data_IF_005754598865
#
_entry.id   IF_005754598865
#
_cell.length_a   1.000
_cell.length_b   1.000
_cell.length_c   1.000
_cell.angle_alpha   90.00
_cell.angle_beta   90.00
_cell.angle_gamma   90.00
#
_symmetry.space_group_name_H-M   'P 1'
#
loop_
_entity.id
_entity.type
_entity.pdbx_description
1 polymer ?
#
# COMPACT_ATOMS: atom_id res chain seq x y z
N UNK A 1 -31.30 -12.71 -3.07
CA UNK A 1 -30.38 -11.49 -3.37
C UNK A 1 -28.84 -11.90 -2.72
N UNK A 2 -28.24 -11.30 -3.48
CA UNK A 2 -26.55 -11.53 -3.48
C UNK A 2 -26.69 -10.80 -2.40
N UNK A 3 -25.41 -10.39 -1.25
CA UNK A 3 -25.42 -9.57 -0.34
C UNK A 3 -24.10 -8.76 -0.56
N UNK A 4 -24.30 -7.96 -0.76
CA UNK A 4 -23.20 -6.16 -0.56
C UNK A 4 -21.76 -6.70 -0.06
N UNK A 5 -21.00 -6.24 0.07
CA UNK A 5 -19.79 -5.91 0.69
C UNK A 5 -19.10 -4.70 0.89
N UNK A 6 -18.52 -4.40 1.67
CA UNK A 6 -17.75 -3.31 1.83
C UNK A 6 -16.22 -4.26 2.57
N UNK A 7 -14.90 -3.50 1.31
CA UNK A 7 -14.14 -4.64 1.62
C UNK A 7 -12.65 -3.35 2.06
N UNK A 8 -12.19 -3.76 2.47
CA UNK A 8 -11.70 -2.77 3.46
C UNK A 8 -10.27 -3.14 3.21
N UNK A 9 -8.81 -2.40 3.16
CA UNK A 9 -7.76 -2.06 3.27
C UNK A 9 -7.49 -2.36 4.98
N UNK A 10 -5.79 -3.25 5.48
CA UNK A 10 -5.70 -3.27 6.70
C UNK A 10 -5.10 -2.41 7.22
N UNK A 11 -3.79 -2.41 6.48
CA UNK A 11 -2.86 -1.19 7.11
C UNK A 11 -3.53 0.15 6.63
N UNK A 12 -3.20 1.45 7.68
CA UNK A 12 -3.65 2.53 8.01
C UNK A 12 -5.28 2.55 7.51
N UNK A 13 -5.38 1.53 7.54
CA UNK A 13 -7.62 1.52 7.72
C UNK A 13 -7.87 0.90 8.30
N UNK A 14 -7.86 -0.09 9.05
CA UNK A 14 -8.60 -0.85 9.82
C UNK A 14 -7.68 -0.99 11.25
N UNK A 15 -5.97 -0.85 10.90
CA UNK A 15 -4.91 -1.03 11.90
C UNK A 15 -4.06 0.12 11.34
N UNK A 16 -2.94 0.49 12.29
CA UNK A 16 -1.90 1.66 12.00
C UNK A 16 -1.38 0.62 11.25
N UNK A 17 -0.71 1.18 10.54
CA UNK A 17 0.28 0.98 9.34
C UNK A 17 1.90 1.91 9.98
N UNK A 18 2.99 0.51 10.58
CA UNK A 18 4.38 0.92 10.79
C UNK A 18 4.84 -0.21 9.77
N UNK A 19 5.42 0.30 8.58
CA UNK A 19 6.34 -0.29 7.75
C UNK A 19 6.79 -1.76 7.56
N UNK A 20 6.02 -2.51 6.97
CA UNK A 20 5.38 -3.87 7.09
C UNK A 20 5.06 -4.35 8.31
N UNK A 21 4.14 -4.53 9.04
CA UNK A 21 3.84 -5.20 10.05
C UNK A 21 3.73 -6.68 10.39
N UNK A 22 5.06 -7.44 10.38
CA UNK A 22 4.99 -8.40 10.76
C UNK A 22 5.24 -9.28 12.54
N UNK A 23 4.79 -8.38 13.13
CA UNK A 23 4.65 -8.60 14.66
C UNK A 23 3.32 -8.06 15.05
N UNK A 24 2.65 -9.85 15.37
CA UNK A 24 1.40 -9.60 15.74
C UNK A 24 1.16 -8.60 17.50
N UNK A 25 1.88 -8.30 18.35
CA UNK A 25 2.34 -7.66 19.50
C UNK A 25 2.24 -6.31 19.02
N UNK A 26 2.45 -5.39 17.77
CA UNK A 26 2.67 -4.48 17.12
C UNK A 26 0.73 -4.15 16.44
N UNK A 27 0.23 -4.73 16.44
CA UNK A 27 -1.04 -4.59 15.50
C UNK A 27 -1.82 -3.86 16.76
N UNK A 28 -2.03 -2.83 16.55
CA UNK A 28 -3.02 -1.48 16.77
C UNK A 28 -3.95 -1.04 15.95
N UNK A 29 -5.50 -0.93 16.48
CA UNK A 29 -6.22 -0.49 15.85
C UNK A 29 -6.55 0.89 15.49
N UNK A 30 -6.96 1.41 14.19
CA UNK A 30 -7.08 2.78 14.03
C UNK A 30 -8.39 3.20 14.50
N UNK A 31 -8.42 4.61 15.18
CA UNK A 31 -9.62 4.83 16.09
C UNK A 31 -11.03 4.57 14.86
N UNK A 32 -12.18 4.29 15.84
CA UNK A 32 -13.08 3.53 15.87
C UNK A 32 -13.11 2.17 14.29
N UNK A 33 -12.20 1.39 14.07
CA UNK A 33 -12.01 0.42 13.49
C UNK A 33 -13.12 -0.62 14.01
N UNK A 34 -13.25 -0.84 15.28
CA UNK A 34 -14.33 -1.92 16.00
C UNK A 34 -15.78 -1.74 15.54
N UNK A 35 -15.86 0.23 15.62
CA UNK A 35 -17.28 0.66 15.44
C UNK A 35 -17.77 0.41 14.01
N UNK A 36 -16.57 0.53 13.06
CA UNK A 36 -17.19 0.49 11.65
C UNK A 36 -17.60 -0.59 11.32
N UNK A 37 -16.25 -1.71 11.65
CA UNK A 37 -16.73 -3.23 11.00
C UNK A 37 -18.42 -3.70 11.50
N UNK A 38 -18.34 -3.08 12.86
CA UNK A 38 -19.38 -3.83 13.48
C UNK A 38 -20.88 -2.78 12.74
N UNK A 39 -21.00 -1.72 12.63
CA UNK A 39 -21.98 -1.15 11.85
C UNK A 39 -21.99 -1.32 10.25
N UNK A 40 -21.31 -1.94 9.24
CA UNK A 40 -21.17 -2.35 8.33
C UNK A 40 -21.76 -3.32 8.32
N UNK A 41 -21.71 -4.70 9.53
CA UNK A 41 -22.43 -5.62 9.60
C UNK A 41 -23.95 -5.69 9.91
N UNK A 42 -24.10 -4.80 10.97
CA UNK A 42 -25.47 -4.47 11.24
C UNK A 42 -26.22 -3.47 10.07
N UNK A 43 -25.41 -3.29 9.01
CA UNK A 43 -26.24 -2.93 7.76
C UNK A 43 -26.70 -3.49 6.88
N UNK A 44 -25.98 -5.37 6.88
CA UNK A 44 -26.41 -6.68 6.06
C UNK A 44 -25.43 -6.39 5.23
N UNK A 45 -24.00 -5.91 5.08
CA UNK A 45 -22.89 -5.99 4.44
C UNK A 45 -22.29 -7.10 4.89
N UNK A 46 -21.20 -8.12 4.10
CA UNK A 46 -20.25 -8.77 4.49
C UNK A 46 -18.93 -7.33 4.51
N UNK A 47 -18.33 -8.04 5.48
CA UNK A 47 -16.85 -7.19 5.78
C UNK A 47 -15.77 -8.18 5.43
N UNK A 48 -14.81 -7.98 4.43
CA UNK A 48 -13.84 -8.25 3.70
C UNK A 48 -12.32 -7.68 3.98
N UNK A 49 -11.19 -7.79 4.34
CA UNK A 49 -10.04 -7.22 4.05
C UNK A 49 -9.46 -7.74 2.93
N UNK A 50 -8.92 -6.57 2.11
CA UNK A 50 -7.98 -7.23 0.96
C UNK A 50 -6.78 -6.25 0.76
N UNK A 51 -5.55 -7.01 1.26
CA UNK A 51 -4.42 -6.17 1.83
C UNK A 51 -3.32 -6.86 1.09
N UNK A 52 -2.26 -6.21 0.70
CA UNK A 52 -1.18 -6.05 -0.21
C UNK A 52 0.36 -6.67 0.80
N UNK A 53 0.19 -7.65 0.81
CA UNK A 53 1.02 -8.30 2.15
C UNK A 53 2.55 -8.52 1.65
N UNK A 54 2.88 -7.43 0.82
CA UNK A 54 4.42 -7.77 0.28
C UNK A 54 5.54 -7.02 1.32
N UNK A 55 5.26 -7.52 2.63
CA UNK A 55 6.77 -7.70 3.36
C UNK A 55 7.22 -9.25 3.06
N UNK A 56 6.45 -10.07 2.15
CA UNK A 56 6.54 -11.85 2.33
C UNK A 56 7.73 -11.90 1.22
N UNK A 57 7.22 -11.18 0.11
CA UNK A 57 8.03 -10.62 -1.11
C UNK A 57 9.46 -10.66 -0.91
N UNK A 58 9.57 -9.58 0.06
CA UNK A 58 10.80 -9.14 0.58
C UNK A 58 11.61 -9.28 1.97
N UNK A 59 11.48 -10.63 1.89
CA UNK A 59 11.56 -11.65 2.80
C UNK A 59 11.98 -11.15 4.34
N UNK A 60 10.96 -10.10 4.46
CA UNK A 60 10.61 -9.34 6.21
C UNK A 60 10.11 -10.01 7.05
N UNK A 61 9.38 -11.02 6.92
CA UNK A 61 8.69 -11.78 7.43
C UNK A 61 7.60 -13.19 6.34
N UNK A 62 7.56 -14.62 6.92
CA UNK A 62 6.19 -15.53 6.47
C UNK A 62 4.98 -14.92 6.26
N UNK A 63 4.65 -15.55 5.29
CA UNK A 63 2.86 -15.59 5.87
C UNK A 63 2.29 -16.07 6.55
N UNK A 64 3.00 -16.61 7.94
CA UNK A 64 2.46 -17.22 9.08
C UNK A 64 2.11 -15.93 9.84
N UNK A 65 3.42 -14.92 9.56
CA UNK A 65 3.19 -14.00 10.23
C UNK A 65 1.89 -12.74 9.90
N UNK A 66 1.66 -12.73 8.67
CA UNK A 66 0.66 -12.03 8.05
C UNK A 66 -0.92 -12.89 8.38
N UNK A 67 -0.74 -14.05 8.78
CA UNK A 67 -2.20 -14.83 9.20
C UNK A 67 -2.39 -14.38 10.85
N UNK A 68 -1.18 -14.41 11.70
CA UNK A 68 -0.87 -14.26 13.23
C UNK A 68 -1.73 -12.40 13.28
N UNK A 69 -0.83 -11.93 12.51
CA UNK A 69 -1.43 -10.02 12.63
C UNK A 69 -2.77 -10.48 12.09
N UNK A 70 -3.45 -10.93 10.94
CA UNK A 70 -4.56 -10.65 11.04
C UNK A 70 -5.43 -11.69 12.06
N UNK A 71 -5.22 -12.65 12.38
CA UNK A 71 -5.76 -12.85 14.12
C UNK A 71 -5.87 -12.08 15.17
N UNK A 72 -4.48 -11.70 14.90
CA UNK A 72 -4.58 -10.74 16.27
C UNK A 72 -5.54 -9.41 15.85
N UNK A 73 -5.63 -8.69 14.62
CA UNK A 73 -6.77 -7.79 14.62
C UNK A 73 -8.28 -7.87 14.68
N UNK A 74 -8.40 -9.57 14.23
CA UNK A 74 -9.93 -9.77 14.46
C UNK A 74 -9.85 -10.02 15.95
N UNK A 75 -9.25 -10.41 16.87
CA UNK A 75 -9.01 -10.53 18.53
C UNK A 75 -9.78 -9.23 18.93
N UNK A 76 -8.27 -8.03 18.71
CA UNK A 76 -8.92 -6.54 19.23
C UNK A 76 -10.23 -5.85 18.71
N UNK A 77 -10.69 -6.29 17.51
CA UNK A 77 -11.89 -5.87 17.02
C UNK A 77 -12.91 -6.42 17.87
N UNK A 78 -12.97 -7.54 18.33
CA UNK A 78 -13.82 -8.58 18.87
C UNK A 78 -14.30 -7.92 20.14
N UNK A 79 -12.91 -7.57 21.22
CA UNK A 79 -12.51 -7.36 22.13
C UNK A 79 -12.78 -5.96 22.56
N UNK A 80 -13.11 -4.59 21.53
CA UNK A 80 -13.45 -3.42 21.79
C UNK A 80 -15.19 -3.30 20.94
N UNK A 81 -15.57 -4.03 20.11
CA UNK A 81 -16.64 -4.29 19.98
C UNK A 81 -17.11 -6.26 19.73
N UNK A 82 -18.25 -6.86 20.73
CA UNK A 82 -18.92 -7.94 19.96
C UNK A 82 -19.32 -8.29 18.67
N UNK A 83 -19.91 -6.93 18.11
CA UNK A 83 -20.20 -7.21 16.54
C UNK A 83 -19.02 -6.53 15.72
N UNK A 84 -18.05 -6.81 15.70
CA UNK A 84 -16.82 -6.36 14.59
C UNK A 84 -16.37 -7.37 14.50
N UNK A 85 -17.47 -8.48 13.51
CA UNK A 85 -16.61 -9.40 12.93
C UNK A 85 -16.27 -9.58 11.69
N UNK A 86 -14.66 -9.95 11.27
CA UNK A 86 -14.38 -9.93 9.37
C UNK A 86 -15.04 -11.00 8.75
N UNK A 87 -15.91 -11.18 7.63
CA UNK A 87 -16.26 -12.67 7.25
C UNK A 87 -15.52 -13.75 6.44
N UNK A 88 -14.07 -12.36 6.00
CA UNK A 88 -13.02 -13.28 4.99
C UNK A 88 -11.86 -12.29 4.80
N UNK A 89 -10.70 -12.45 4.88
CA UNK A 89 -9.20 -12.49 4.47
C UNK A 89 -8.47 -12.47 3.75
N UNK A 90 -8.73 -11.54 2.52
CA UNK A 90 -7.28 -11.83 1.31
C UNK A 90 -6.36 -11.13 0.99
N UNK A 91 -5.25 -11.54 1.12
CA UNK A 91 -3.96 -10.74 0.86
C UNK A 91 -3.37 -11.28 0.03
N UNK A 92 -2.72 -10.55 -0.59
CA UNK A 92 -1.29 -10.80 -2.23
C UNK A 92 0.35 -10.70 -0.72
N UNK A 93 0.43 -11.90 -1.19
CA UNK A 93 2.38 -11.80 -1.08
C UNK A 93 2.70 -11.58 -1.69
N UNK A 94 2.71 -11.49 -2.93
CA UNK A 94 3.15 -11.58 -4.53
C UNK A 94 3.71 -10.27 -4.55
N UNK A 95 5.00 -9.72 -5.42
CA UNK A 95 5.90 -8.39 -6.12
C UNK A 95 6.19 -8.64 -7.15
N UNK A 96 6.27 -8.06 -8.27
CA UNK A 96 7.22 -8.29 -9.27
C UNK A 96 9.15 -7.98 -8.81
N UNK A 97 9.31 -7.18 -7.74
CA UNK A 97 10.33 -6.81 -7.80
C UNK A 97 10.82 -7.55 -6.49
N UNK A 98 10.03 -8.71 -5.99
CA UNK A 98 10.42 -9.94 -4.77
C UNK A 98 12.11 -10.01 -4.63
N UNK A 99 12.25 -10.38 -3.49
CA UNK A 99 13.53 -10.63 -3.11
C UNK A 99 13.56 -12.29 -3.34
N UNK A 100 12.55 -12.47 -2.51
CA UNK A 100 12.40 -14.32 -2.18
C UNK A 100 11.41 -14.51 -3.30
N UNK A 101 12.56 -15.69 -4.30
CA UNK A 101 11.91 -16.48 -5.97
C UNK A 101 10.44 -16.76 -5.80
N UNK A 102 9.80 -17.26 -4.99
CA UNK A 102 8.83 -17.97 -4.40
C UNK A 102 7.60 -16.81 -4.69
N UNK A 103 8.30 -15.67 -3.80
CA UNK A 103 7.12 -14.82 -4.45
C UNK A 103 7.27 -13.70 -5.73
N UNK A 104 8.02 -13.77 -6.27
CA UNK A 104 8.55 -12.99 -7.67
C UNK A 104 7.52 -12.88 -8.54
N UNK A 105 6.62 -11.93 -8.23
CA UNK A 105 5.65 -12.46 -10.15
C UNK A 105 4.78 -11.46 -9.86
N UNK A 106 4.26 -10.78 -10.90
CA UNK A 106 3.05 -9.94 -11.34
C UNK A 106 1.36 -10.68 -10.90
N UNK A 107 1.26 -10.57 -9.75
CA UNK A 107 0.21 -11.56 -9.76
C UNK A 107 -1.43 -10.73 -10.13
N UNK A 108 -2.24 -11.65 -10.63
CA UNK A 108 -3.77 -10.69 -10.63
C UNK A 108 -4.67 -10.20 -9.43
N UNK A 109 -3.92 -10.98 -7.92
CA UNK A 109 -4.40 -10.78 -6.62
C UNK A 109 -3.63 -9.60 -6.01
N UNK A 110 -2.48 -8.70 -6.36
CA UNK A 110 -2.31 -7.71 -6.18
C UNK A 110 -2.74 -6.32 -6.69
N UNK A 111 -3.33 -5.36 -5.45
CA UNK A 111 -4.22 -4.24 -5.90
C UNK A 111 -2.81 -3.32 -6.57
N UNK A 112 -2.98 -2.48 -7.68
CA UNK A 112 -4.09 -2.38 -7.87
C UNK A 112 -5.31 -2.93 -9.22
N UNK A 113 -4.63 -4.43 -9.18
CA UNK A 113 -5.73 -5.25 -9.82
C UNK A 113 -6.69 -5.75 -8.75
N UNK A 114 -8.16 -5.96 -8.97
CA UNK A 114 -9.12 -6.25 -8.48
C UNK A 114 -9.17 -7.81 -8.25
N UNK A 115 -8.22 -8.37 -8.16
CA UNK A 115 -8.49 -10.27 -7.96
C UNK A 115 -8.49 -10.41 -6.32
N UNK A 116 -8.34 -10.23 -5.72
CA UNK A 116 -8.59 -10.14 -4.15
C UNK A 116 -10.20 -9.64 -3.75
N UNK A 117 -10.46 -8.80 -4.44
CA UNK A 117 -12.05 -8.56 -4.48
C UNK A 117 -12.79 -9.31 -5.13
N UNK A 118 -12.40 -9.59 -6.60
CA UNK A 118 -13.19 -10.72 -7.26
C UNK A 118 -13.03 -11.92 -6.98
N UNK A 119 -12.30 -12.40 -6.15
CA UNK A 119 -12.23 -13.54 -5.38
C UNK A 119 -13.03 -14.02 -4.23
N UNK A 120 -12.90 -12.77 -3.78
CA UNK A 120 -13.89 -12.86 -2.59
C UNK A 120 -15.70 -12.84 -2.98
N UNK A 121 -15.51 -12.00 -3.89
CA UNK A 121 -17.25 -12.20 -4.37
C UNK A 121 -17.54 -13.07 -4.99
N UNK A 122 -17.14 -13.57 -5.57
CA UNK A 122 -17.14 -15.21 -6.27
C UNK A 122 -17.41 -16.33 -4.98
N UNK A 123 -16.34 -16.37 -3.93
CA UNK A 123 -16.48 -17.33 -2.66
C UNK A 123 -17.46 -16.94 -1.88
N UNK A 124 -17.89 -15.75 -1.63
CA UNK A 124 -19.24 -15.37 -0.76
C UNK A 124 -20.50 -14.92 -1.46
N UNK A 125 -20.68 -15.46 -3.09
CA UNK A 125 -21.10 -14.84 -3.77
C UNK A 125 -22.05 -13.27 -3.42
N UNK A 126 -21.33 -12.23 -3.83
CA UNK A 126 -21.44 -10.76 -3.35
C UNK A 126 -21.88 -10.14 -4.40
N UNK A 127 -22.62 -9.32 -3.99
CA UNK A 127 -22.75 -7.98 -5.29
C UNK A 127 -22.30 -6.84 -5.39
N UNK A 128 -20.98 -6.70 -5.87
CA UNK A 128 -20.02 -5.88 -6.33
C UNK A 128 -20.47 -4.92 -6.79
N UNK A 129 -21.88 -4.08 -7.46
CA UNK A 129 -22.14 -3.23 -7.85
C UNK A 129 -22.89 -2.70 -6.72
N UNK A 130 -22.85 -3.01 -5.31
CA UNK A 130 -23.94 -2.51 -4.36
C UNK A 130 -22.58 -2.54 -3.48
N UNK A 131 -21.45 -2.72 -3.48
CA UNK A 131 -20.76 -2.60 -2.92
C UNK A 131 -19.59 -2.12 -2.49
N UNK A 132 -18.37 -1.83 -1.71
CA UNK A 132 -17.74 -0.79 -1.46
C UNK A 132 -16.02 -0.91 -1.25
N UNK A 133 -15.14 -0.11 -1.65
CA UNK A 133 -13.42 -0.33 -1.06
C UNK A 133 -13.36 0.40 -0.67
N UNK A 134 -12.97 0.50 0.55
CA UNK A 134 -12.25 1.34 1.69
C UNK A 134 -10.85 1.24 1.70
N UNK A 135 -10.02 2.46 1.88
CA UNK A 135 -8.57 1.94 1.96
C UNK A 135 -7.48 3.53 2.21
N UNK A 136 -6.17 4.09 1.99
CA UNK A 136 -5.70 4.39 1.99
C UNK A 136 -4.88 5.14 0.95
N UNK A 137 -4.66 3.96 0.06
CA UNK A 137 -4.11 4.51 -1.25
C UNK A 137 -4.48 5.00 -2.55
N UNK A 138 -3.90 4.91 -3.31
CA UNK A 138 -4.67 5.16 -4.97
C UNK A 138 -4.67 3.56 -5.65
N UNK A 139 -4.31 3.03 -5.08
CA UNK A 139 -4.07 1.72 -5.64
C UNK A 139 -5.17 0.63 -5.63
N UNK A 140 -5.81 0.85 -3.83
CA UNK A 140 -7.39 0.45 -3.55
C UNK A 140 -8.80 1.24 -4.73
N UNK A 141 -8.35 2.39 -4.87
CA UNK A 141 -9.20 3.08 -5.40
C UNK A 141 -9.29 2.30 -6.64
N UNK A 142 -8.29 2.05 -7.58
CA UNK A 142 -8.05 1.42 -8.61
C UNK A 142 -8.59 0.17 -8.86
N UNK A 143 -8.32 -0.85 -7.61
CA UNK A 143 -8.84 -2.21 -7.67
C UNK A 143 -10.56 -2.42 -7.77
N UNK A 144 -11.07 -0.73 -6.39
CA UNK A 144 -12.27 -1.20 -6.72
C UNK A 144 -13.18 -0.47 -7.28
N UNK A 145 -12.60 0.31 -8.58
CA UNK A 145 -13.32 0.65 -9.47
C UNK A 145 -13.06 -0.45 -10.78
N UNK A 146 -12.06 -0.93 -10.73
CA UNK A 146 -11.82 -1.83 -11.61
C UNK A 146 -12.76 -3.34 -11.43
N UNK A 147 -13.24 -3.39 -10.09
CA UNK A 147 -14.09 -4.73 -9.63
C UNK A 147 -15.46 -4.38 -9.67
N UNK A 148 -15.52 -3.43 -10.11
CA UNK A 148 -17.10 -2.45 -9.99
C UNK A 148 -18.01 -2.05 -8.59
N UNK A 149 -16.64 -1.54 -8.05
CA UNK A 149 -17.18 -1.05 -6.32
C UNK A 149 -17.56 0.57 -6.22
N UNK A 150 -17.93 0.88 -5.51
CA UNK A 150 -17.81 2.14 -5.00
C UNK A 150 -16.68 1.98 -4.47
N UNK A 151 -15.55 3.54 -4.34
CA UNK A 151 -14.53 4.10 -3.60
C UNK A 151 -15.00 4.76 -2.88
N UNK A 152 -14.08 4.71 -1.53
CA UNK A 152 -13.79 6.14 -0.72
C UNK A 152 -12.14 5.76 0.01
N UNK A 153 -11.82 7.10 -0.42
CA UNK A 153 -10.42 7.04 -0.43
C UNK A 153 -10.52 7.60 1.05
N UNK A 154 -9.31 7.84 2.28
CA UNK A 154 -9.52 7.77 3.39
C UNK A 154 -7.93 8.59 3.87
N UNK A 155 -7.83 9.63 4.24
CA UNK A 155 -7.04 10.52 3.96
C UNK A 155 -6.74 10.95 5.79
N UNK A 156 -6.69 10.14 6.62
CA UNK A 156 -6.14 10.51 8.18
C UNK A 156 -5.31 11.08 8.24
N UNK A 157 -4.94 12.76 8.61
CA UNK A 157 -4.17 13.79 8.83
C UNK A 157 -3.15 12.97 10.86
N UNK A 158 -3.92 12.22 11.04
CA UNK A 158 -3.53 11.76 12.45
C UNK A 158 -2.53 10.51 11.89
N UNK A 159 -2.48 10.31 10.97
CA UNK A 159 -1.72 8.60 10.70
C UNK A 159 -0.78 9.23 9.79
N UNK A 160 0.17 8.56 9.80
CA UNK A 160 1.84 9.04 9.14
C UNK A 160 1.21 8.43 7.77
N UNK A 161 1.29 8.81 6.41
CA UNK A 161 1.01 8.34 4.86
C UNK A 161 1.71 7.08 4.88
N UNK A 162 1.12 5.78 4.57
CA UNK A 162 1.87 5.02 4.01
C UNK A 162 2.35 4.64 2.78
N UNK A 163 3.75 4.27 2.35
CA UNK A 163 4.21 4.42 1.34
C UNK A 163 3.67 4.05 -0.02
N UNK A 164 2.13 3.74 0.11
CA UNK A 164 1.12 3.21 -0.85
C UNK A 164 0.41 4.68 -0.76
N UNK A 165 0.09 5.69 -0.05
CA UNK A 165 -0.31 6.76 0.07
C UNK A 165 0.31 7.85 -1.14
N UNK A 166 2.04 7.70 -0.86
CA UNK A 166 2.50 8.27 -1.91
C UNK A 166 2.62 7.57 -3.61
N UNK A 167 1.93 6.41 -3.46
CA UNK A 167 2.32 5.73 -5.47
C UNK A 167 1.21 7.03 -6.00
N UNK A 168 1.59 7.38 -7.12
CA UNK A 168 1.38 7.91 -8.22
C UNK A 168 0.24 7.04 -9.11
N UNK A 169 -0.67 7.35 -9.07
CA UNK A 169 -2.20 6.95 -8.77
C UNK A 169 -3.01 8.29 -9.23
N UNK A 170 -3.35 8.07 -11.05
CA UNK A 170 -4.54 9.17 -11.27
C UNK A 170 -6.32 8.98 -11.16
N UNK A 171 -6.14 7.93 -10.58
CA UNK A 171 -7.84 7.38 -10.27
C UNK A 171 -8.45 8.29 -8.95
N UNK A 172 -9.61 9.19 -9.26
CA UNK A 172 -10.33 9.69 -8.48
C UNK A 172 -10.76 8.80 -7.89
N UNK A 173 -10.93 9.15 -6.28
CA UNK A 173 -12.23 8.31 -5.78
C UNK A 173 -13.61 8.65 -5.91
N UNK A 174 -14.91 7.69 -5.23
CA UNK A 174 -15.92 8.49 -5.45
C UNK A 174 -16.00 9.32 -4.44
N UNK A 175 -15.81 8.76 -3.25
CA UNK A 175 -15.79 9.89 -2.20
C UNK A 175 -14.20 9.97 -1.42
N UNK A 176 -13.95 11.21 -0.71
CA UNK A 176 -12.62 11.11 0.11
C UNK A 176 -12.68 12.04 1.34
N UNK A 177 -12.90 10.63 2.35
CA UNK A 177 -12.81 11.28 3.78
C UNK A 177 -12.02 11.58 4.99
N UNK A 178 -11.93 12.29 5.55
CA UNK A 178 -10.77 12.37 6.68
C UNK A 178 -10.47 11.37 8.05
N UNK A 179 -12.11 10.32 8.12
CA UNK A 179 -11.91 9.14 8.90
C UNK A 179 -12.47 8.17 8.49
N UNK A 180 -12.26 6.85 9.33
CA UNK A 180 -13.04 5.43 9.45
C UNK A 180 -14.55 5.60 9.43
N UNK A 181 -15.00 6.24 10.13
CA UNK A 181 -15.97 6.43 11.35
C UNK A 181 -16.83 7.22 9.91
N UNK A 182 -16.44 8.50 9.17
CA UNK A 182 -16.93 9.20 7.77
C UNK A 182 -17.47 8.21 7.11
N UNK A 183 -16.80 6.98 6.96
CA UNK A 183 -16.60 6.46 5.53
C UNK A 183 -17.76 6.05 5.78
N UNK A 184 -17.78 5.07 6.78
CA UNK A 184 -19.23 4.17 7.08
C UNK A 184 -20.37 4.69 7.54
N UNK A 185 -19.88 5.96 8.02
CA UNK A 185 -21.65 6.98 7.60
C UNK A 185 -21.69 7.43 6.28
N UNK A 186 -21.14 7.47 5.59
CA UNK A 186 -21.37 8.10 4.08
C UNK A 186 -22.11 6.58 3.28
N UNK A 187 -21.74 5.46 3.97
CA UNK A 187 -21.47 4.35 2.84
C UNK A 187 -23.20 4.08 3.56
N UNK A 188 -24.07 4.40 5.31
CA UNK A 188 -24.93 4.58 5.83
C UNK A 188 -25.95 5.13 4.89
N UNK A 189 -25.39 6.38 4.93
CA UNK A 189 -26.73 7.50 3.95
C UNK A 189 -26.67 6.93 2.49
N UNK A 190 -25.71 6.42 2.03
CA UNK A 190 -26.10 6.09 -0.04
C UNK A 190 -26.43 4.91 0.35
N UNK A 191 -27.02 3.94 0.99
CA UNK A 191 -27.55 2.70 0.89
C UNK A 191 -28.91 3.34 1.10
N UNK A 192 -29.22 4.05 2.25
CA UNK A 192 -30.58 4.29 2.06
C UNK A 192 -31.02 5.01 1.13
N UNK A 193 -30.23 5.62 0.28
CA UNK A 193 -30.89 6.32 -0.91
C UNK A 193 -31.10 5.43 -1.89
N UNK A 194 -30.86 4.22 -1.99
CA UNK A 194 -31.63 2.89 -3.09
C UNK A 194 -32.11 2.13 -2.33
N UNK A 195 -33.71 2.30 -3.20
CA UNK A 195 -34.59 1.16 -2.60
C UNK A 195 -34.20 0.17 -3.43
N UNK A 196 -34.93 -0.90 -3.11
CA UNK A 196 -34.08 -2.37 -3.66
C UNK A 196 -34.59 -2.16 -5.28
N UNK A 197 -33.82 -2.68 -6.04
CA UNK A 197 -34.38 -2.35 -7.72
C UNK A 197 -35.25 -3.66 -7.75
N UNK A 198 -36.64 -2.96 -8.57
CA UNK A 198 -37.98 -3.51 -8.76
C UNK A 198 -37.06 -4.64 -9.66
N UNK A 199 -37.08 -6.12 -9.60
CA UNK A 199 -37.24 -7.21 -10.38
C UNK A 199 -38.00 -7.28 -11.25
N UNK A 200 -37.48 -6.96 -12.69
CA UNK A 200 -38.24 -7.09 -13.64
C UNK A 200 -37.84 -8.52 -14.38
N UNK A 201 -38.47 -8.62 -14.48
CA UNK A 201 -38.53 -10.52 -15.40
C UNK A 201 -37.70 -10.59 -16.48
N UNK A 202 -36.09 -11.51 -16.38
CA UNK A 202 -35.54 -11.18 -17.55
C UNK A 202 -36.02 -12.42 -18.26
N UNK A 203 -36.48 -12.88 -19.44
CA UNK A 203 -36.89 -13.75 -19.97
C UNK A 203 -35.86 -15.18 -19.83
N UNK A 204 -36.27 -16.52 -20.00
CA UNK A 204 -35.76 -17.56 -20.17
C UNK A 204 -34.13 -17.68 -20.94
N UNK A 205 -33.32 -17.28 -20.74
CA UNK A 205 -32.14 -18.20 -21.46
C UNK A 205 -32.29 -19.48 -21.37
N UNK A 206 -32.27 -19.82 -22.55
CA UNK A 206 -32.22 -21.33 -23.44
C UNK A 206 -30.47 -22.07 -22.93
N UNK A 207 -30.70 -23.28 -22.50
CA UNK A 207 -29.58 -23.90 -21.84
C UNK A 207 -28.45 -24.04 -23.17
N UNK A 208 -27.13 -23.69 -22.42
CA UNK A 208 -26.10 -24.32 -23.04
C UNK A 208 -24.93 -25.44 -22.63
N UNK A 209 -24.75 -26.34 -23.24
CA UNK A 209 -24.42 -27.75 -22.29
C UNK A 209 -22.75 -27.35 -21.48
N UNK A 210 -23.65 -28.24 -20.52
CA UNK A 210 -22.00 -28.58 -19.23
C UNK A 210 -20.65 -28.58 -20.11
N UNK A 211 -20.00 -28.34 -19.16
CA UNK A 211 -18.24 -28.62 -19.30
C UNK A 211 -18.33 -29.54 -18.99
N UNK A 212 -17.10 -30.88 -18.81
CA UNK A 212 -16.81 -31.80 -18.27
C UNK A 212 -16.30 -31.60 -16.99
N UNK A 213 -16.43 -32.43 -16.10
CA UNK A 213 -16.23 -32.13 -14.79
C UNK A 213 -14.54 -31.89 -14.73
N UNK A 214 -14.32 -30.64 -14.12
CA UNK A 214 -12.48 -30.33 -13.59
C UNK A 214 -12.21 -30.48 -12.61
N UNK A 215 -11.42 -31.65 -12.58
CA UNK A 215 -10.94 -32.47 -10.32
C UNK A 215 -11.11 -30.82 -9.58
N UNK A 216 -11.90 -31.67 -8.77
CA UNK A 216 -11.14 -30.97 -7.28
C UNK A 216 -9.52 -31.09 -6.81
N UNK A 217 -9.20 -30.17 -7.17
CA UNK A 217 -7.99 -29.87 -6.58
C UNK A 217 -7.78 -28.97 -5.00
N UNK A 218 -8.67 -29.72 -4.18
CA UNK A 218 -8.20 -29.30 -2.28
C UNK A 218 -6.89 -28.97 -2.20
N UNK A 219 -6.24 -27.84 -2.04
CA UNK A 219 -5.12 -27.71 -1.38
C UNK A 219 -5.10 -27.95 -0.10
N UNK A 220 -4.88 -29.11 0.34
CA UNK A 220 -5.22 -29.43 1.72
C UNK A 220 -3.69 -29.23 2.79
N UNK A 221 -4.15 -28.90 3.61
CA UNK A 221 -3.14 -28.18 5.00
C UNK A 221 -2.34 -29.04 5.61
N UNK A 222 -1.03 -28.80 5.45
CA UNK A 222 0.21 -29.44 5.28
C UNK A 222 1.02 -29.21 6.98
N UNK A 223 0.91 -30.22 7.89
CA UNK A 223 1.06 -29.88 8.94
C UNK A 223 2.86 -29.68 9.11
N UNK A 224 2.93 -28.94 9.91
CA UNK A 224 4.49 -28.81 10.71
C UNK A 224 5.22 -30.25 11.08
N UNK A 225 6.66 -30.23 10.71
CA UNK A 225 7.29 -31.45 11.18
C UNK A 225 7.71 -31.10 12.64
N UNK A 226 7.82 -32.39 13.11
CA UNK A 226 8.26 -33.02 14.64
C UNK A 226 9.05 -32.00 15.69
N UNK A 227 8.85 -32.04 16.77
CA UNK A 227 9.79 -31.43 17.73
C UNK A 227 11.21 -32.52 17.96
N UNK A 228 12.11 -31.98 18.32
CA UNK A 228 13.70 -32.02 18.56
C UNK A 228 13.12 -31.70 19.90
N UNK A 229 13.09 -32.88 20.90
CA UNK A 229 13.69 -32.63 21.85
C UNK A 229 14.47 -33.37 23.01
N UNK A 230 15.67 -34.03 23.92
CA UNK A 230 16.67 -32.94 24.70
C UNK A 230 17.78 -33.29 25.28
N UNK A 231 18.63 -33.02 25.76
CA UNK A 231 19.90 -33.89 26.08
C UNK A 231 20.76 -33.04 27.24
N UNK A 232 21.78 -33.22 27.88
CA UNK A 232 21.10 -32.74 29.45
C UNK A 232 22.12 -31.68 30.50
N UNK A 233 21.73 -32.35 31.66
CA UNK A 233 22.13 -30.92 32.60
C UNK A 233 23.14 -31.52 33.50
N UNK A 234 24.05 -30.66 34.16
CA UNK A 234 24.86 -30.06 35.15
C UNK A 234 26.16 -30.58 35.44
N UNK A 235 27.32 -29.74 36.53
CA UNK A 235 27.05 -29.83 38.05
C UNK A 235 27.49 -28.54 38.05
N UNK A 236 26.82 -27.82 39.29
CA UNK A 236 27.39 -26.95 40.23
C UNK A 236 28.11 -27.67 41.46
N UNK A 237 28.95 -26.85 42.63
CA UNK A 237 28.49 -26.07 43.49
C UNK A 237 29.50 -25.05 44.15
N UNK A 238 28.80 -24.03 44.34
CA UNK A 238 29.13 -23.32 45.95
C UNK A 238 30.33 -22.47 46.46
N UNK A 239 29.94 -21.32 47.13
CA UNK A 239 29.53 -20.23 47.25
C UNK A 239 29.76 -19.44 47.39
N UNK A 240 29.22 -17.54 48.13
CA UNK A 240 28.98 -17.01 49.39
C UNK A 240 27.67 -15.92 49.20
N UNK A 241 26.71 -15.98 50.12
CA UNK A 241 26.98 -14.61 51.01
C UNK A 241 26.31 -13.51 50.85
N UNK A 242 25.15 -13.97 51.84
CA UNK A 242 24.08 -12.40 51.90
C UNK A 242 24.59 -12.02 52.83
N UNK A 243 24.14 -10.64 53.98
CA UNK A 243 22.83 -10.18 54.33
C UNK A 243 22.03 -8.88 54.28
N UNK A 244 20.63 -9.09 54.23
CA UNK A 244 19.58 -8.31 54.30
C UNK A 244 20.23 -6.87 55.27
N UNK A 245 19.03 -5.96 55.98
CA UNK A 245 18.41 -5.51 54.96
C UNK A 245 18.25 -3.43 55.61
N UNK A 246 17.75 -2.67 55.02
CA UNK A 246 17.21 -1.64 55.32
C UNK A 246 16.08 -0.45 54.78
N UNK A 247 14.93 0.14 54.99
CA UNK A 247 13.81 0.42 54.77
C UNK A 247 13.96 1.97 55.26
N UNK A 248 13.16 3.09 55.14
CA UNK A 248 12.54 3.97 53.72
C UNK A 248 13.48 5.14 53.94
N UNK A 249 12.96 6.08 53.19
CA UNK A 249 13.11 7.34 52.98
C UNK A 249 12.20 8.40 51.99
N UNK A 250 11.84 9.14 52.48
CA UNK A 250 10.52 10.24 52.19
C UNK A 250 10.90 11.28 51.33
N UNK A 251 10.37 11.48 49.83
CA UNK A 251 10.87 12.28 48.52
C UNK A 251 10.03 12.68 47.70
N UNK A 252 9.19 13.61 47.47
CA UNK A 252 8.85 14.54 46.70
C UNK A 252 8.32 14.28 45.10
N UNK A 253 6.95 14.46 44.56
CA UNK A 253 6.66 14.23 43.73
C UNK A 253 6.81 15.66 42.93
N UNK A 254 7.23 15.87 41.42
CA UNK A 254 8.06 17.02 40.55
C UNK A 254 6.54 17.15 40.27
N UNK A 255 6.57 18.54 39.99
CA UNK A 255 5.36 19.38 39.43
C UNK A 255 5.96 19.85 38.06
N UNK A 256 4.95 19.43 37.09
CA UNK A 256 4.64 19.74 35.80
C UNK A 256 5.21 21.01 35.65
N UNK A 257 6.14 21.47 34.16
CA UNK A 257 5.69 22.58 33.52
C UNK A 257 5.31 22.34 31.95
N UNK A 258 3.95 22.69 32.31
CA UNK A 258 3.64 22.69 30.68
C UNK A 258 3.46 22.97 29.97
N UNK A 259 4.12 24.90 30.21
CA UNK A 259 4.65 25.68 29.04
C UNK A 259 5.80 25.55 28.29
N UNK A 260 6.66 24.68 28.42
CA UNK A 260 7.46 24.75 27.40
C UNK A 260 7.92 23.48 26.51
N UNK A 261 6.93 22.59 26.89
CA UNK A 261 7.13 21.32 25.97
C UNK A 261 5.68 21.74 24.88
N UNK A 262 5.52 22.56 24.79
CA UNK A 262 4.38 23.02 24.00
C UNK A 262 5.41 23.92 22.16
N UNK A 263 6.17 24.43 23.04
CA UNK A 263 7.00 25.35 22.13
C UNK A 263 8.02 24.42 21.20
N UNK A 264 8.57 23.46 22.16
CA UNK A 264 9.73 22.49 21.70
C UNK A 264 8.95 21.80 20.52
N UNK A 265 7.99 20.64 20.62
CA UNK A 265 7.00 20.36 19.86
C UNK A 265 6.85 21.27 18.68
N UNK A 266 6.88 22.09 18.86
CA UNK A 266 6.45 23.10 17.66
C UNK A 266 7.81 23.32 16.51
N UNK A 267 8.54 23.51 17.21
CA UNK A 267 10.28 23.94 16.98
C UNK A 267 10.69 22.58 16.06
N UNK A 268 9.92 21.18 16.70
CA UNK A 268 10.85 20.32 15.92
C UNK A 268 9.82 19.70 15.21
N UNK A 269 8.57 20.06 14.96
CA UNK A 269 7.61 20.01 13.67
C UNK A 269 7.94 20.91 12.75
N UNK A 270 8.43 22.27 13.13
CA UNK A 270 8.58 22.96 11.96
C UNK A 270 9.87 22.96 11.15
N UNK A 271 10.58 21.96 12.23
CA UNK A 271 12.22 21.66 11.63
C UNK A 271 11.81 20.38 10.98
N UNK A 272 11.21 19.64 11.14
CA UNK A 272 11.01 17.74 10.04
C UNK A 272 10.20 18.65 9.03
N UNK A 273 9.13 19.87 8.81
CA UNK A 273 8.47 20.38 7.94
C UNK A 273 9.54 20.47 7.29
N UNK A 274 10.45 21.82 7.37
CA UNK A 274 11.70 22.17 6.94
C UNK A 274 12.11 21.14 6.33
N UNK A 275 12.63 19.92 6.33
CA UNK A 275 13.59 18.75 6.30
C UNK A 275 12.55 17.93 5.27
N UNK A 276 11.20 17.82 5.80
CA UNK A 276 10.57 17.27 4.39
C UNK A 276 10.46 17.98 3.08
N UNK A 277 10.15 19.66 3.16
CA UNK A 277 10.33 20.16 1.98
C UNK A 277 11.65 20.44 1.54
N UNK A 278 12.20 20.13 1.86
CA UNK A 278 14.29 20.19 1.21
C UNK A 278 14.53 18.99 0.65
N UNK A 279 13.75 17.59 1.45
CA UNK A 279 14.17 16.11 0.77
C UNK A 279 13.42 16.56 -0.42
N UNK A 280 12.22 16.86 -0.69
CA UNK A 280 10.86 17.01 -1.67
C UNK A 280 11.33 17.96 -2.92
N UNK A 281 12.18 19.30 -2.44
CA UNK A 281 12.54 19.81 -3.19
C UNK A 281 13.44 19.17 -3.79
N UNK A 282 15.38 18.73 -3.02
CA UNK A 282 15.98 17.61 -3.55
C UNK A 282 15.59 16.16 -4.26
N UNK A 283 14.39 16.08 -4.17
CA UNK A 283 13.79 14.74 -4.58
C UNK A 283 13.24 15.08 -6.24
N UNK A 284 12.76 16.13 -6.05
CA UNK A 284 11.71 17.15 -7.35
C UNK A 284 13.08 17.30 -8.36
N UNK A 285 13.99 17.39 -7.80
CA UNK A 285 15.16 18.01 -8.58
C UNK A 285 15.78 16.88 -8.88
N UNK A 286 16.18 15.95 -8.30
CA UNK A 286 16.78 14.55 -8.69
C UNK A 286 15.83 13.95 -9.95
N UNK A 287 14.76 13.94 -9.67
CA UNK A 287 13.43 13.46 -10.95
C UNK A 287 13.76 14.10 -12.06
N UNK A 288 13.83 15.48 -11.77
CA UNK A 288 13.94 15.89 -13.51
C UNK A 288 15.56 15.85 -14.08
N UNK A 289 16.18 15.82 -12.96
CA UNK A 289 17.64 15.17 -13.97
C UNK A 289 17.92 14.21 -14.52
N UNK A 290 17.64 13.88 -15.61
CA UNK A 290 17.86 12.85 -16.34
C UNK A 290 18.87 12.76 -17.04
N UNK A 291 20.02 12.76 -16.73
CA UNK A 291 21.24 12.46 -17.22
C UNK A 291 21.29 12.44 -18.36
N UNK A 292 20.76 11.85 -19.26
CA UNK A 292 20.56 11.52 -20.53
C UNK A 292 19.75 13.18 -21.26
N UNK A 293 18.94 13.65 -20.36
CA UNK A 293 18.36 14.62 -20.90
C UNK A 293 19.39 16.02 -21.00
N UNK A 294 20.75 16.13 -20.38
CA UNK A 294 21.86 17.04 -19.60
C UNK A 294 22.47 16.72 -20.68
N UNK A 295 22.81 15.16 -20.98
CA UNK A 295 23.70 15.13 -22.28
C UNK A 295 23.10 15.53 -24.01
N UNK A 296 22.25 15.19 -23.65
CA UNK A 296 21.10 15.44 -25.06
C UNK A 296 21.42 17.79 -25.11
N UNK A 297 21.10 18.12 -24.16
CA UNK A 297 21.55 19.79 -24.37
C UNK A 297 22.42 19.76 -24.74
N UNK A 298 23.98 19.59 -23.63
CA UNK A 298 24.82 19.70 -24.36
C UNK A 298 25.32 19.23 -25.75
N UNK A 299 25.15 18.22 -26.18
CA UNK A 299 24.72 17.82 -27.86
C UNK A 299 24.37 18.72 -28.30
N UNK A 300 23.20 19.21 -28.08
CA UNK A 300 22.36 19.88 -28.80
C UNK A 300 23.00 21.63 -29.12
N UNK A 301 23.34 22.24 -28.15
CA UNK A 301 24.48 23.84 -27.85
C UNK A 301 25.78 22.96 -29.02
N UNK A 302 26.35 21.95 -28.90
CA UNK A 302 27.37 21.54 -29.74
C UNK A 302 26.96 21.76 -31.37
N UNK A 303 26.30 20.98 -31.41
CA UNK A 303 25.87 21.34 -32.82
C UNK A 303 25.35 22.07 -33.47
N UNK A 304 24.42 23.35 -32.84
CA UNK A 304 24.64 24.65 -33.04
C UNK A 304 25.73 25.29 -33.25
N UNK A 305 26.36 25.50 -32.13
CA UNK A 305 27.74 25.95 -32.55
C UNK A 305 28.53 25.25 -33.33
N UNK A 306 28.75 23.82 -33.86
CA UNK A 306 29.30 23.46 -35.24
C UNK A 306 28.93 24.03 -36.21
N UNK A 307 27.93 24.31 -36.43
CA UNK A 307 26.91 24.88 -37.59
C UNK A 307 27.54 26.46 -37.92
N UNK A 308 27.14 27.50 -36.75
CA UNK A 308 28.14 28.78 -36.78
C UNK A 308 29.10 28.48 -36.82
N UNK A 309 30.30 28.24 -36.04
CA UNK A 309 31.48 27.90 -36.51
C UNK A 309 31.87 27.79 -37.94
N UNK A 310 30.97 26.05 -38.09
CA UNK A 310 31.20 26.22 -39.81
C UNK A 310 31.01 27.69 -41.29
N UNK A 311 29.96 27.85 -40.61
CA UNK A 311 29.34 29.45 -41.73
C UNK A 311 30.07 30.06 -41.29
N UNK A 312 30.95 30.58 -39.74
CA UNK A 312 31.60 31.91 -39.75
C UNK A 312 32.96 31.72 -40.51
N UNK A 313 34.02 30.74 -39.75
CA UNK A 313 35.15 30.22 -40.70
C UNK A 313 35.15 29.88 -41.67
N UNK A 314 34.46 28.85 -42.22
CA UNK A 314 34.49 28.33 -43.30
C UNK A 314 33.87 28.39 -44.29
N UNK A 315 32.99 29.35 -45.11
CA UNK A 315 32.14 30.08 -45.94
C UNK A 315 32.43 29.73 -47.19
N UNK A 316 34.16 29.72 -47.13
CA UNK A 316 34.82 29.66 -48.32
C UNK A 316 35.88 29.10 -48.57
N UNK A 317 35.26 28.00 -47.78
CA UNK A 317 36.17 26.58 -47.83
C UNK A 317 35.25 25.11 -47.68
N UNK A 318 34.95 24.46 -49.20
CA UNK A 318 33.63 23.87 -48.92
C UNK A 318 33.68 22.23 -48.36
N UNK A 319 34.95 22.14 -48.43
CA UNK A 319 35.52 20.65 -47.79
C UNK A 319 35.06 20.91 -46.65
N UNK A 320 35.91 21.81 -45.93
CA UNK A 320 35.58 22.20 -44.45
C UNK A 320 34.16 22.61 -43.80
N UNK A 321 33.64 23.21 -45.05
CA UNK A 321 31.89 23.63 -44.25
C UNK A 321 31.12 22.44 -44.59
N UNK A 322 31.57 21.33 -45.47
CA UNK A 322 30.94 20.24 -45.38
C UNK A 322 31.37 18.88 -44.60
N UNK A 323 32.40 18.66 -44.27
CA UNK A 323 32.81 17.85 -42.81
C UNK A 323 32.25 18.69 -41.51
N UNK A 324 32.43 19.72 -41.23
CA UNK A 324 30.99 20.42 -39.96
C UNK A 324 30.05 20.14 -40.30
N UNK A 325 29.38 20.25 -41.24
CA UNK A 325 28.16 20.48 -41.57
C UNK A 325 27.65 18.82 -41.05
N UNK A 326 28.77 17.74 -41.12
CA UNK A 326 28.08 16.48 -40.98
C UNK A 326 28.76 16.21 -39.70
N UNK A 327 29.57 16.57 -39.19
CA UNK A 327 29.81 16.50 -37.43
C UNK A 327 28.22 17.05 -36.82
N UNK A 328 27.52 17.94 -37.00
CA UNK A 328 26.21 19.16 -36.64
C UNK A 328 25.33 18.21 -36.79
N UNK A 329 25.16 17.15 -38.03
CA UNK A 329 24.10 16.25 -38.24
C UNK A 329 24.08 15.22 -37.09
N UNK A 330 25.74 14.46 -37.48
CA UNK A 330 25.86 13.16 -36.42
C UNK A 330 25.42 14.05 -35.09
N UNK A 331 25.77 14.91 -34.57
CA UNK A 331 25.63 15.22 -32.84
C UNK A 331 23.75 15.60 -33.03
N UNK A 332 23.28 15.86 -34.25
CA UNK A 332 21.48 16.28 -34.00
C UNK A 332 21.43 14.41 -33.80
N UNK A 333 21.31 13.61 -34.86
CA UNK A 333 21.09 12.46 -34.61
C UNK A 333 21.17 11.35 -33.73
N UNK A 334 22.76 11.79 -32.66
CA UNK A 334 22.64 11.31 -31.54
C UNK A 334 22.02 11.75 -30.14
N UNK A 335 21.64 13.38 -30.54
CA UNK A 335 20.51 13.66 -29.38
C UNK A 335 18.84 13.36 -29.60
N UNK A 336 18.87 13.37 -30.47
CA UNK A 336 17.76 12.47 -30.94
C UNK A 336 17.33 11.27 -29.96
N UNK A 337 18.90 10.61 -30.58
CA UNK A 337 18.73 9.09 -30.08
C UNK A 337 18.61 9.06 -28.58
N UNK A 338 19.32 9.46 -27.69
CA UNK A 338 19.32 10.06 -26.55
C UNK A 338 18.03 10.48 -26.01
N UNK A 339 17.34 11.24 -26.68
CA UNK A 339 15.98 11.60 -26.13
C UNK A 339 15.04 10.78 -26.29
N UNK A 340 14.74 9.75 -27.40
CA UNK A 340 14.19 8.98 -27.88
C UNK A 340 14.70 7.65 -26.47
N UNK A 341 15.70 7.69 -26.12
CA UNK A 341 16.09 5.95 -25.20
C UNK A 341 15.17 6.98 -23.46
N UNK A 342 15.45 8.75 -23.46
CA UNK A 342 14.52 9.08 -22.25
C UNK A 342 13.11 9.31 -22.12
N UNK A 343 12.79 8.66 -23.10
CA UNK A 343 10.95 8.47 -23.30
C UNK A 343 10.66 7.05 -23.12
N UNK A 344 11.45 6.19 -23.13
CA UNK A 344 11.46 4.58 -22.66
C UNK A 344 11.58 3.83 -21.69
N UNK A 345 11.79 4.52 -20.50
CA UNK A 345 12.30 4.51 -19.30
C UNK A 345 10.70 5.45 -18.22
#
# INVERSE_FOLDING_TARGET
MRRPAVFFDRDNTLIVGNDYLGDPEKVALVAGAAGAVAKCRAMGFAVVVVSNQSGVARGMFGEDAVVACNKRMDELLLEHNPGAVIDRHEYCPFHPDAKVPAYKQDSFLRKPKPGMILAAADAMALDLTRSWMVGDAPRDITAGKAAGCRTILIIDPTLAPSPAALEVGSVKPDYTVSTLIEAVELIAKQSNKQPPPTLEPQPPKSPTPAPPPAASTSMKMQQPPPAVAPAPASPTPMPLAAPRPTVPGVGRAPITPLAQQLDISRLELLSQQILIELKKANEAAHDDFSVSKLIAGIAQVLAVAAIMLAYFLFRSDAASLQSWLLVAVFLQTFTISLLIMSRQK
#
